data_IF_160071726267
#
_entry.id   IF_160071726267
#
_cell.length_a   1.000
_cell.length_b   1.000
_cell.length_c   1.000
_cell.angle_alpha   90.00
_cell.angle_beta   90.00
_cell.angle_gamma   90.00
#
_symmetry.space_group_name_H-M   'P 1'
#
loop_
_entity.id
_entity.type
_entity.pdbx_description
1 polymer ?
#
# COMPACT_ATOMS: atom_id res chain seq x y z
N UNK A 1 5.10 0.72 -1.01
CA UNK A 1 6.00 1.03 -0.64
C UNK A 1 7.36 0.34 -0.22
N UNK A 2 8.14 -0.28 -1.41
CA UNK A 2 9.32 -1.22 -1.28
C UNK A 2 10.20 -0.87 -2.09
N UNK A 3 10.74 0.51 -2.39
CA UNK A 3 11.91 1.03 -3.21
C UNK A 3 12.69 1.85 -2.39
N UNK A 4 12.77 1.37 -0.94
CA UNK A 4 13.48 2.19 -0.26
C UNK A 4 13.45 3.70 0.01
N UNK A 5 12.19 4.34 -0.45
CA UNK A 5 11.83 5.42 -0.17
C UNK A 5 10.79 5.67 1.00
N UNK A 6 11.07 6.84 1.63
CA UNK A 6 10.49 7.05 2.27
C UNK A 6 9.15 7.99 2.11
N UNK A 7 8.18 7.93 2.90
CA UNK A 7 6.77 8.77 2.45
C UNK A 7 6.16 9.04 3.63
N UNK A 8 5.38 9.89 3.62
CA UNK A 8 4.67 10.66 4.91
C UNK A 8 3.46 10.05 4.92
N UNK A 9 3.77 8.92 5.81
CA UNK A 9 2.51 7.86 6.14
C UNK A 9 1.37 8.81 6.92
N UNK A 10 1.41 9.83 8.05
CA UNK A 10 1.00 10.49 8.54
C UNK A 10 1.60 11.65 9.29
N UNK A 11 -0.19 12.72 9.65
CA UNK A 11 0.81 13.89 10.40
C UNK A 11 0.07 13.97 11.94
N UNK A 12 0.66 13.91 13.14
CA UNK A 12 0.54 13.89 14.52
C UNK A 12 -0.52 14.29 14.77
N UNK A 13 -1.95 14.04 15.37
CA UNK A 13 -3.22 14.95 15.59
C UNK A 13 -3.62 15.20 16.90
N UNK A 14 -3.00 13.16 17.79
CA UNK A 14 -3.74 13.74 19.14
C UNK A 14 -3.25 12.71 20.23
N UNK A 15 -2.95 12.99 21.35
CA UNK A 15 -2.80 11.74 22.32
C UNK A 15 -2.83 11.99 23.70
N UNK A 16 -3.61 10.81 24.73
CA UNK A 16 -3.40 11.20 25.59
C UNK A 16 -2.55 11.01 26.93
N UNK A 17 -1.94 12.14 27.32
CA UNK A 17 -0.71 12.47 27.74
C UNK A 17 0.88 12.00 26.82
N UNK A 18 1.65 11.91 27.65
CA UNK A 18 3.01 11.81 26.77
C UNK A 18 3.13 10.48 26.82
N UNK A 19 3.80 9.80 25.88
CA UNK A 19 4.67 8.79 25.78
C UNK A 19 4.33 7.71 26.96
N UNK A 20 2.82 7.42 27.33
CA UNK A 20 1.76 6.42 28.43
C UNK A 20 2.29 5.05 27.60
N UNK A 21 2.37 4.10 28.42
CA UNK A 21 2.36 2.94 28.07
C UNK A 21 0.90 2.79 27.72
N UNK A 22 0.50 1.41 26.64
CA UNK A 22 -0.81 0.90 26.19
C UNK A 22 -1.68 2.17 25.57
N UNK A 23 -0.95 3.57 25.61
CA UNK A 23 -1.12 4.87 25.00
C UNK A 23 -1.05 5.16 23.93
N UNK A 24 -1.83 4.70 22.22
CA UNK A 24 -0.70 5.01 21.31
C UNK A 24 -1.04 6.59 21.00
N UNK A 25 -0.17 7.16 20.66
CA UNK A 25 -0.78 8.61 19.91
C UNK A 25 -1.47 8.43 18.44
N UNK A 26 -2.34 9.27 18.28
CA UNK A 26 -3.24 9.33 16.90
C UNK A 26 -2.56 10.34 15.94
N UNK A 27 -2.84 9.55 14.83
CA UNK A 27 -2.10 9.96 13.52
C UNK A 27 -3.06 10.48 12.27
N UNK A 28 -3.20 11.88 11.70
CA UNK A 28 -3.97 12.02 10.48
C UNK A 28 -3.55 11.09 9.53
N UNK A 29 -4.46 9.53 8.89
CA UNK A 29 -3.96 9.50 7.53
C UNK A 29 -3.74 10.13 6.53
N UNK A 30 -2.33 10.68 5.93
CA UNK A 30 -2.45 11.18 4.91
C UNK A 30 -3.00 10.49 3.45
N UNK A 31 -2.96 9.48 3.70
CA UNK A 31 -3.24 8.77 2.56
C UNK A 31 -4.88 9.00 2.37
N UNK A 32 -5.87 9.27 2.81
CA UNK A 32 -6.94 9.32 3.70
C UNK A 32 -7.31 11.02 2.55
N UNK A 33 -6.30 11.97 2.43
CA UNK A 33 -6.48 13.52 2.27
C UNK A 33 -5.88 13.77 0.41
N UNK A 34 -5.48 12.15 -0.08
CA UNK A 34 -5.16 12.67 -1.81
C UNK A 34 -5.41 13.63 -2.42
N UNK A 35 -6.56 13.74 -2.71
CA UNK A 35 -7.68 14.64 -3.22
C UNK A 35 -7.47 15.85 -2.87
N UNK A 36 -7.42 15.92 -1.24
CA UNK A 36 -7.24 17.45 -1.44
C UNK A 36 -6.22 18.53 -1.07
N UNK A 37 -5.17 17.56 -1.14
CA UNK A 37 -3.60 17.51 -1.47
C UNK A 37 -3.44 18.16 -3.04
N UNK A 38 -3.89 17.46 -3.60
CA UNK A 38 -3.58 16.99 -5.27
C UNK A 38 -4.19 18.57 -5.78
N UNK A 39 -5.65 18.71 -5.14
CA UNK A 39 -5.97 19.97 -5.82
C UNK A 39 -5.29 21.26 -4.92
N UNK A 40 -4.87 21.32 -4.04
CA UNK A 40 -3.91 22.73 -3.34
C UNK A 40 -2.57 22.82 -3.67
N UNK A 41 -1.86 21.35 -4.03
CA UNK A 41 -0.81 21.95 -3.72
C UNK A 41 -0.27 21.14 -5.40
N UNK A 42 0.57 22.44 -6.36
CA UNK A 42 0.60 21.75 -7.87
C UNK A 42 2.15 21.21 -8.05
N UNK A 43 2.40 19.95 -8.22
CA UNK A 43 3.56 19.14 -8.28
C UNK A 43 3.78 18.13 -7.54
N UNK A 44 2.94 17.64 -6.73
CA UNK A 44 3.20 16.43 -5.48
C UNK A 44 3.06 15.08 -5.98
N UNK A 45 4.32 14.70 -5.77
CA UNK A 45 4.10 12.99 -6.66
C UNK A 45 3.48 12.38 -5.30
N UNK A 46 2.36 11.79 -5.15
CA UNK A 46 1.61 11.16 -3.79
C UNK A 46 2.10 9.44 -4.49
N UNK A 47 3.12 8.36 -3.89
CA UNK A 47 3.07 7.32 -3.62
C UNK A 47 2.13 6.58 -3.14
N UNK A 48 0.74 6.07 -4.07
CA UNK A 48 -0.10 5.38 -3.77
C UNK A 48 0.45 3.62 -3.75
N UNK A 49 0.05 3.43 -2.73
CA UNK A 49 0.07 1.54 -2.57
C UNK A 49 -0.63 0.42 -3.80
N UNK A 50 -1.22 1.20 -4.34
CA UNK A 50 -2.55 0.25 -4.58
C UNK A 50 -2.60 0.45 -6.44
N UNK A 51 -2.03 -0.90 -6.78
CA UNK A 51 -2.06 -1.26 -8.36
C UNK A 51 -1.72 -2.94 -8.28
N UNK A 52 -1.37 -4.06 -7.06
CA UNK A 52 -0.85 -4.91 -8.16
C UNK A 52 -1.78 -5.79 -7.59
N UNK A 53 -3.01 -6.44 -7.27
CA UNK A 53 -4.20 -7.11 -7.02
C UNK A 53 -4.38 -8.41 -8.02
N UNK A 54 -4.60 -6.99 -9.60
CA UNK A 54 -5.59 -7.99 -10.49
C UNK A 54 -4.53 -8.75 -11.00
N UNK A 55 -3.07 -8.01 -11.30
CA UNK A 55 -2.08 -8.63 -12.02
C UNK A 55 -1.63 -9.76 -11.51
N UNK A 56 -1.40 -10.42 -10.41
CA UNK A 56 -0.92 -11.09 -9.60
C UNK A 56 -1.50 -12.20 -9.44
N UNK A 57 -2.94 -12.43 -9.46
CA UNK A 57 -3.66 -13.09 -9.50
C UNK A 57 -3.56 -13.56 -10.51
N UNK A 58 -3.64 -13.19 -11.76
CA UNK A 58 -4.01 -13.84 -12.74
C UNK A 58 -2.61 -15.00 -13.53
N UNK A 59 -1.50 -13.97 -12.96
CA UNK A 59 -0.12 -14.45 -13.37
C UNK A 59 -0.23 -15.59 -12.25
N UNK A 60 -1.05 -16.17 -11.45
CA UNK A 60 -0.63 -17.28 -10.58
C UNK A 60 -1.60 -17.67 -10.62
N UNK A 61 -2.64 -17.95 -11.44
CA UNK A 61 -3.73 -18.80 -12.34
C UNK A 61 -3.07 -19.29 -13.70
N UNK A 62 -2.37 -18.53 -14.34
CA UNK A 62 -1.83 -18.91 -15.54
C UNK A 62 -0.84 -20.03 -14.99
N UNK A 63 0.53 -19.19 -14.49
CA UNK A 63 1.11 -20.19 -14.26
C UNK A 63 0.95 -21.69 -13.85
N UNK A 64 0.23 -21.74 -12.40
CA UNK A 64 -0.54 -22.94 -11.97
C UNK A 64 -1.31 -23.88 -13.38
N UNK A 65 -1.73 -23.26 -14.42
CA UNK A 65 -2.45 -23.91 -15.23
C UNK A 65 -1.46 -24.41 -15.80
N UNK A 66 -0.99 -23.86 -16.27
CA UNK A 66 0.55 -24.13 -17.48
C UNK A 66 1.20 -25.59 -16.29
N UNK A 67 1.84 -25.23 -15.55
CA UNK A 67 2.20 -26.83 -14.76
C UNK A 67 1.58 -27.36 -14.53
N UNK A 68 0.03 -27.67 -14.45
CA UNK A 68 -0.64 -29.08 -14.91
C UNK A 68 -0.98 -29.18 -15.90
N UNK A 69 -0.78 -28.46 -16.95
CA UNK A 69 -0.86 -28.81 -18.46
C UNK A 69 0.49 -29.49 -18.66
N UNK A 70 1.41 -29.48 -18.21
CA UNK A 70 2.63 -29.51 -18.37
C UNK A 70 3.08 -31.10 -18.19
N UNK A 71 2.59 -31.09 -16.78
CA UNK A 71 1.97 -32.80 -15.80
C UNK A 71 1.26 -33.35 -16.45
N UNK A 72 -0.15 -33.31 -16.88
CA UNK A 72 -0.89 -33.82 -17.97
C UNK A 72 -0.03 -34.79 -19.35
N UNK A 73 1.06 -33.63 -20.03
CA UNK A 73 1.16 -34.49 -20.97
C UNK A 73 2.78 -34.90 -21.10
N UNK A 74 3.53 -35.15 -19.76
CA UNK A 74 4.37 -35.70 -19.72
C UNK A 74 4.02 -36.59 -19.06
N UNK A 75 2.43 -37.25 -18.51
CA UNK A 75 2.16 -38.52 -18.17
C UNK A 75 1.44 -39.21 -19.55
#
# INVERSE_FOLDING_TARGET
VSDGTWVQAGIVSFGLGCAKPNRPGVYAKVSSFTNFIQNHVGGVQLKSASSHIWVDRFMVLIRTLVLLVLVQLMR
#
